data_IF_456169720391
#
_entry.id   IF_456169720391
#
_cell.length_a   1.000
_cell.length_b   1.000
_cell.length_c   1.000
_cell.angle_alpha   90.00
_cell.angle_beta   90.00
_cell.angle_gamma   90.00
#
_symmetry.space_group_name_H-M   'P 1'
#
loop_
_entity.id
_entity.type
_entity.pdbx_description
1 polymer ?
#
# COMPACT_ATOMS: atom_id res chain seq x y z
N UNK A 1 -0.85 -50.00 40.03
CA UNK A 1 -2.18 -50.75 39.98
C UNK A 1 -1.55 -51.78 39.22
N UNK A 2 -2.07 -53.05 39.15
CA UNK A 2 -2.25 -54.17 38.68
C UNK A 2 -3.02 -54.12 37.72
N UNK A 3 -2.58 -54.92 36.58
CA UNK A 3 -3.88 -55.08 35.62
C UNK A 3 -2.84 -55.96 34.11
N UNK A 4 -2.72 -57.58 34.02
CA UNK A 4 -2.81 -58.34 34.06
C UNK A 4 -3.47 -58.65 32.50
N UNK A 5 -3.36 -59.45 31.55
CA UNK A 5 -3.75 -59.86 30.34
C UNK A 5 -4.21 -61.21 30.21
N UNK A 6 -4.79 -62.24 29.75
CA UNK A 6 -5.01 -63.29 28.83
C UNK A 6 -5.21 -63.07 28.00
N UNK A 7 -5.35 -64.04 26.49
CA UNK A 7 -5.61 -64.18 25.75
C UNK A 7 -6.78 -65.52 25.41
N UNK A 8 -7.88 -65.07 24.50
CA UNK A 8 -7.85 -66.57 23.43
C UNK A 8 -8.67 -66.44 22.08
N UNK A 9 -8.47 -67.79 21.30
CA UNK A 9 -9.10 -67.67 19.53
C UNK A 9 -10.31 -68.01 19.54
N UNK A 10 -10.03 -68.00 17.90
CA UNK A 10 -10.82 -68.52 17.44
C UNK A 10 -12.22 -68.45 16.55
N UNK A 11 -12.59 -68.90 15.32
CA UNK A 11 -13.36 -69.71 14.50
C UNK A 11 -14.85 -69.26 14.01
N UNK A 12 -15.94 -69.17 12.99
CA UNK A 12 -16.77 -69.46 13.23
C UNK A 12 -18.02 -69.10 11.93
N UNK A 13 -18.55 -69.60 10.82
CA UNK A 13 -19.28 -69.37 10.11
C UNK A 13 -20.32 -70.84 9.38
N UNK A 14 -21.72 -70.60 8.71
CA UNK A 14 -22.58 -69.87 8.35
C UNK A 14 -23.82 -70.09 9.74
N UNK A 15 -24.96 -69.68 9.11
CA UNK A 15 -25.66 -70.17 7.53
C UNK A 15 -26.61 -69.37 7.67
N UNK A 16 -28.00 -69.01 6.39
CA UNK A 16 -28.69 -68.85 5.44
C UNK A 16 -29.99 -68.18 6.24
N UNK A 17 -30.36 -67.52 5.87
CA UNK A 17 -32.21 -67.08 5.49
C UNK A 17 -32.81 -66.26 4.67
N UNK A 18 -33.48 -66.25 3.87
CA UNK A 18 -34.09 -65.41 2.98
C UNK A 18 -35.72 -65.60 3.03
N UNK A 19 -36.33 -64.25 2.40
CA UNK A 19 -36.30 -63.17 1.34
C UNK A 19 -37.26 -62.23 1.43
N UNK A 20 -37.47 -61.57 0.87
CA UNK A 20 -37.42 -61.37 -1.30
C UNK A 20 -38.21 -59.64 -1.26
N UNK A 21 -37.64 -59.18 -2.27
CA UNK A 21 -38.22 -59.53 -3.90
C UNK A 21 -37.74 -58.31 -4.92
N UNK A 22 -37.93 -58.77 -6.28
CA UNK A 22 -38.06 -57.73 -6.92
C UNK A 22 -38.92 -57.81 -8.23
N UNK A 23 -39.18 -56.41 -8.75
CA UNK A 23 -39.50 -56.77 -9.96
C UNK A 23 -38.79 -56.30 -11.17
N UNK A 24 -38.71 -56.62 -12.43
CA UNK A 24 -38.13 -56.17 -14.03
C UNK A 24 -39.05 -55.97 -15.11
N UNK A 25 -38.79 -54.98 -16.05
CA UNK A 25 -38.29 -55.36 -17.32
C UNK A 25 -37.41 -54.88 -18.10
N UNK A 26 -36.33 -55.69 -18.64
CA UNK A 26 -36.16 -55.76 -19.99
C UNK A 26 -35.14 -54.70 -20.81
N UNK A 27 -34.82 -55.20 -22.13
CA UNK A 27 -33.19 -54.59 -22.15
C UNK A 27 -32.69 -54.03 -23.81
N UNK A 28 -31.81 -53.28 -23.63
CA UNK A 28 -30.62 -53.16 -24.39
C UNK A 28 -30.64 -53.25 -26.16
N UNK A 29 -30.22 -52.20 -26.70
CA UNK A 29 -28.98 -53.14 -27.49
C UNK A 29 -27.33 -52.02 -27.64
N UNK A 30 -25.88 -52.44 -27.68
CA UNK A 30 -25.19 -51.83 -27.88
C UNK A 30 -24.19 -50.74 -28.38
N UNK A 31 -24.28 -49.62 -28.44
CA UNK A 31 -22.80 -49.05 -29.15
C UNK A 31 -21.48 -48.93 -28.83
N UNK A 32 -20.75 -48.47 -29.71
CA UNK A 32 -19.05 -48.67 -29.73
C UNK A 32 -18.59 -47.50 -28.88
N UNK A 33 -17.06 -47.94 -28.50
CA UNK A 33 -16.34 -46.95 -27.82
C UNK A 33 -15.89 -45.66 -28.71
N UNK A 34 -15.81 -44.86 -27.44
CA UNK A 34 -14.91 -43.58 -27.95
C UNK A 34 -14.02 -43.10 -26.63
N UNK A 35 -12.79 -43.00 -26.73
CA UNK A 35 -12.38 -41.93 -25.52
C UNK A 35 -12.58 -40.61 -25.61
N UNK A 36 -12.29 -40.49 -24.01
CA UNK A 36 -12.45 -39.08 -23.41
C UNK A 36 -12.02 -37.84 -24.47
N UNK A 37 -12.67 -36.88 -24.45
CA UNK A 37 -11.45 -35.45 -25.43
C UNK A 37 -10.85 -35.03 -24.16
N UNK A 38 -9.87 -34.33 -24.59
CA UNK A 38 -8.49 -34.15 -23.77
C UNK A 38 -9.21 -32.88 -23.01
N UNK A 39 -8.80 -32.30 -22.31
CA UNK A 39 -9.33 -31.24 -20.84
C UNK A 39 -8.38 -29.95 -21.34
N UNK A 40 -9.06 -29.13 -22.24
CA UNK A 40 -8.49 -27.51 -22.66
C UNK A 40 -8.22 -27.30 -21.12
N UNK A 41 -7.31 -27.06 -20.74
CA UNK A 41 -6.89 -25.79 -19.74
C UNK A 41 -6.29 -24.62 -20.80
N UNK A 42 -6.99 -23.88 -20.55
CA UNK A 42 -6.38 -22.45 -20.89
C UNK A 42 -7.49 -21.50 -21.61
N UNK A 43 -8.19 -20.71 -21.22
CA UNK A 43 -8.72 -19.71 -21.24
C UNK A 43 -9.40 -18.62 -20.77
N UNK A 44 -8.64 -17.50 -21.00
CA UNK A 44 -9.14 -15.82 -20.35
C UNK A 44 -10.20 -16.42 -20.95
N UNK A 45 -11.26 -14.83 -19.79
CA UNK A 45 -12.62 -14.59 -20.01
C UNK A 45 -12.74 -13.57 -20.97
N UNK A 46 -13.74 -13.64 -22.14
CA UNK A 46 -13.32 -12.34 -22.78
C UNK A 46 -13.72 -11.24 -22.30
N UNK A 47 -12.83 -10.18 -22.59
CA UNK A 47 -12.88 -8.51 -21.79
C UNK A 47 -13.97 -7.76 -22.09
N UNK A 48 -15.05 -7.62 -21.18
CA UNK A 48 -16.04 -6.81 -20.70
C UNK A 48 -15.77 -5.45 -21.66
N UNK A 49 -17.06 -5.20 -22.82
CA UNK A 49 -17.17 -4.02 -23.59
C UNK A 49 -17.14 -2.66 -22.27
N UNK A 50 -16.25 -2.43 -22.35
CA UNK A 50 -16.45 -1.22 -21.04
C UNK A 50 -16.55 0.41 -21.43
N UNK A 51 -17.54 0.34 -23.17
CA UNK A 51 -18.05 1.45 -23.32
C UNK A 51 -19.20 2.34 -22.57
N UNK A 52 -19.93 2.29 -21.33
CA UNK A 52 -20.82 2.39 -20.88
C UNK A 52 -20.85 2.81 -19.43
N UNK A 53 -19.26 2.79 -18.82
CA UNK A 53 -19.39 3.05 -17.33
C UNK A 53 -18.97 5.21 -17.76
N UNK A 54 -19.45 5.35 -16.50
CA UNK A 54 -18.27 6.90 -16.88
C UNK A 54 -17.06 6.81 -15.66
N UNK A 55 -16.18 7.91 -16.77
CA UNK A 55 -14.53 7.53 -16.70
C UNK A 55 -14.29 8.22 -15.19
N UNK A 56 -13.41 7.69 -14.84
CA UNK A 56 -12.77 8.73 -13.48
C UNK A 56 -12.18 9.48 -13.71
N UNK A 57 -12.62 10.82 -12.99
CA UNK A 57 -12.35 12.41 -13.22
C UNK A 57 -10.56 12.38 -13.25
N UNK A 58 -10.38 13.19 -14.12
CA UNK A 58 -9.08 13.80 -14.64
C UNK A 58 -8.51 15.18 -14.61
N UNK A 59 -7.58 16.07 -14.27
CA UNK A 59 -7.28 17.13 -14.31
C UNK A 59 -8.19 18.13 -15.45
N UNK A 60 -8.19 17.30 -16.55
CA UNK A 60 -8.87 18.13 -17.87
C UNK A 60 -10.18 18.08 -17.90
N UNK A 61 -11.04 17.06 -17.22
CA UNK A 61 -12.11 16.13 -17.43
C UNK A 61 -12.89 15.87 -16.20
N UNK A 62 -13.85 16.76 -16.11
CA UNK A 62 -14.37 16.18 -14.08
C UNK A 62 -15.68 17.68 -14.29
N UNK A 63 -16.26 17.87 -13.15
CA UNK A 63 -17.61 18.42 -13.09
C UNK A 63 -17.18 20.00 -13.10
N UNK A 64 -15.92 19.99 -12.36
CA UNK A 64 -15.86 21.66 -12.06
C UNK A 64 -14.98 22.23 -13.70
N UNK A 65 -14.43 21.05 -14.49
CA UNK A 65 -14.12 22.09 -15.61
C UNK A 65 -15.34 21.50 -16.25
N UNK A 66 -16.45 21.04 -16.63
CA UNK A 66 -17.83 21.03 -16.75
C UNK A 66 -18.49 22.50 -16.26
N UNK A 67 -18.46 23.47 -15.79
CA UNK A 67 -19.00 24.47 -14.84
C UNK A 67 -19.50 24.64 -13.82
N UNK A 68 -19.79 23.41 -13.31
CA UNK A 68 -20.20 23.04 -12.07
C UNK A 68 -18.75 23.65 -10.76
N UNK A 69 -18.71 25.13 -10.41
CA UNK A 69 -18.10 25.37 -9.61
C UNK A 69 -18.05 25.16 -8.05
N UNK A 70 -19.06 24.13 -7.71
CA UNK A 70 -19.49 23.41 -6.73
C UNK A 70 -18.97 22.22 -6.29
N UNK A 71 -18.28 21.40 -7.34
CA UNK A 71 -17.54 20.43 -7.88
C UNK A 71 -15.77 20.49 -7.08
N UNK A 72 -15.13 19.49 -6.43
CA UNK A 72 -13.77 19.67 -6.25
C UNK A 72 -12.93 20.09 -7.35
N UNK A 73 -12.62 21.52 -7.17
CA UNK A 73 -11.68 22.05 -8.35
C UNK A 73 -10.70 21.13 -8.45
N UNK A 74 -9.76 20.80 -9.88
CA UNK A 74 -8.62 20.03 -9.60
C UNK A 74 -7.14 20.34 -9.25
N UNK A 75 -6.26 20.05 -8.80
CA UNK A 75 -5.00 20.17 -8.58
C UNK A 75 -4.08 21.20 -9.39
N UNK A 76 -3.88 22.30 -8.33
CA UNK A 76 -3.08 23.42 -9.16
C UNK A 76 -1.67 22.57 -9.88
N UNK A 77 -1.34 23.16 -11.30
CA UNK A 77 0.11 22.77 -12.15
C UNK A 77 0.81 23.80 -11.87
N UNK A 78 1.04 24.44 -10.94
CA UNK A 78 2.19 24.87 -10.39
C UNK A 78 2.66 24.41 -9.48
N UNK A 79 4.41 24.79 -9.26
CA UNK A 79 4.50 24.67 -7.77
C UNK A 79 4.04 25.01 -6.49
N UNK A 80 4.00 25.17 -6.06
CA UNK A 80 3.58 25.21 -4.35
C UNK A 80 4.36 24.85 -3.34
N UNK A 81 4.07 26.32 -2.37
CA UNK A 81 5.43 26.64 -1.45
C UNK A 81 4.69 25.71 -0.03
N UNK A 82 5.45 25.21 0.47
CA UNK A 82 5.20 24.21 1.96
C UNK A 82 5.01 25.29 3.03
N UNK A 83 4.67 26.78 2.69
CA UNK A 83 4.14 27.45 3.98
C UNK A 83 5.48 27.65 5.52
N UNK A 84 4.49 27.85 6.24
CA UNK A 84 4.54 28.07 7.65
C UNK A 84 6.23 27.62 8.09
N UNK A 85 6.71 28.88 7.52
CA UNK A 85 8.29 29.28 7.49
C UNK A 85 9.57 28.31 6.92
N UNK A 86 8.83 27.56 6.01
CA UNK A 86 9.79 27.17 5.01
C UNK A 86 10.43 27.86 4.18
N UNK A 87 11.42 27.88 3.56
CA UNK A 87 12.80 28.57 2.56
C UNK A 87 11.85 29.10 1.85
N UNK A 88 12.17 30.54 1.46
CA UNK A 88 11.82 30.92 -0.09
C UNK A 88 12.47 29.68 -1.33
N UNK A 89 11.61 29.46 -2.24
CA UNK A 89 11.84 28.53 -3.10
C UNK A 89 11.61 26.71 -2.74
N UNK A 90 11.83 26.72 -1.21
CA UNK A 90 11.49 25.52 -1.07
C UNK A 90 9.92 24.84 -1.05
N UNK A 91 9.49 24.34 -2.60
CA UNK A 91 8.10 24.14 -2.87
C UNK A 91 7.98 22.36 -3.16
N UNK A 92 6.88 21.93 -3.56
CA UNK A 92 6.46 20.87 -3.82
C UNK A 92 5.46 21.05 -5.24
N UNK A 93 5.17 20.03 -5.81
CA UNK A 93 4.67 19.90 -7.42
C UNK A 93 3.30 19.27 -7.30
N UNK A 94 1.87 19.38 -7.41
CA UNK A 94 1.03 18.23 -7.38
C UNK A 94 0.60 17.80 -9.03
N UNK A 95 0.71 16.20 -9.17
CA UNK A 95 0.46 15.47 -10.41
C UNK A 95 -0.83 15.58 -10.91
N UNK A 96 -0.62 16.10 -12.10
CA UNK A 96 -1.86 16.06 -12.96
C UNK A 96 -2.13 14.77 -13.48
N UNK A 97 -0.91 13.72 -13.34
CA UNK A 97 -1.41 12.17 -13.47
C UNK A 97 -1.63 12.07 -15.00
N UNK A 98 -0.82 13.18 -15.67
CA UNK A 98 -1.37 12.66 -17.23
C UNK A 98 0.25 11.31 -17.92
N UNK A 99 1.41 11.34 -17.12
CA UNK A 99 2.33 10.71 -17.50
C UNK A 99 1.83 9.03 -17.85
N UNK A 100 2.90 8.52 -17.41
CA UNK A 100 3.01 6.76 -17.64
C UNK A 100 1.92 6.22 -16.30
N UNK A 101 1.55 5.41 -16.42
CA UNK A 101 1.03 4.82 -14.93
C UNK A 101 1.96 3.40 -14.87
N UNK A 102 1.82 3.10 -13.48
CA UNK A 102 2.80 1.62 -12.72
C UNK A 102 2.47 1.45 -11.54
N UNK A 103 1.91 0.18 -11.62
CA UNK A 103 1.48 -0.11 -10.01
C UNK A 103 2.45 -1.64 -9.44
N UNK A 104 2.78 -1.22 -8.53
CA UNK A 104 3.49 -2.77 -7.95
C UNK A 104 2.37 -2.78 -6.38
N UNK A 105 1.43 -4.26 -6.60
CA UNK A 105 0.47 -4.35 -6.34
C UNK A 105 1.54 -5.97 -5.16
N UNK A 106 0.90 -6.16 -3.72
CA UNK A 106 1.92 -6.67 -2.92
C UNK A 106 0.65 -7.73 -2.44
N UNK A 107 0.70 -8.87 -1.85
CA UNK A 107 -0.63 -9.49 -1.04
C UNK A 107 -0.21 -10.52 -1.08
N UNK A 108 0.24 -10.93 0.89
CA UNK A 108 0.38 -12.26 1.26
C UNK A 108 -0.38 -13.23 2.48
N UNK A 109 -0.68 -14.20 2.09
CA UNK A 109 -1.02 -15.22 3.16
C UNK A 109 -0.63 -15.98 3.95
N UNK A 110 0.97 -16.15 3.81
CA UNK A 110 1.51 -16.31 4.61
C UNK A 110 1.15 -18.03 4.94
N UNK A 111 1.19 -19.30 3.52
CA UNK A 111 0.54 -20.35 3.68
C UNK A 111 1.42 -20.96 4.76
N UNK A 112 0.63 -21.94 5.14
CA UNK A 112 1.61 -23.04 6.12
C UNK A 112 2.31 -22.19 7.29
N UNK A 113 2.12 -21.08 7.61
CA UNK A 113 2.43 -20.06 8.60
C UNK A 113 1.71 -20.25 9.51
N UNK A 114 2.16 -19.76 10.88
CA UNK A 114 1.57 -19.29 12.22
C UNK A 114 1.06 -17.63 12.24
N UNK A 115 0.29 -17.38 11.96
CA UNK A 115 -0.65 -16.00 11.01
C UNK A 115 -0.76 -15.88 9.98
N UNK A 116 -1.40 -17.55 9.17
CA UNK A 116 -1.85 -17.32 8.07
C UNK A 116 -3.14 -16.57 7.48
N UNK A 117 -2.65 -15.70 7.06
CA UNK A 117 -4.26 -14.54 6.32
C UNK A 117 -4.71 -15.39 5.36
N UNK A 118 -5.66 -14.67 4.58
CA UNK A 118 -7.09 -15.62 4.03
C UNK A 118 -7.41 -14.27 2.57
N UNK A 119 -7.50 -12.79 3.08
CA UNK A 119 -8.01 -12.12 2.12
C UNK A 119 -6.86 -11.32 0.97
N UNK A 120 -5.74 -11.37 1.40
CA UNK A 120 -4.57 -10.19 1.00
C UNK A 120 -4.51 -10.51 -1.18
N UNK A 121 -4.13 -11.70 -1.11
CA UNK A 121 -4.28 -11.89 -2.46
C UNK A 121 -5.64 -11.75 -3.48
N UNK A 122 -6.62 -11.70 -2.66
CA UNK A 122 -7.74 -11.17 -3.39
C UNK A 122 -7.82 -9.92 -3.63
N UNK A 123 -7.63 -9.25 -2.30
CA UNK A 123 -7.46 -7.85 -2.04
C UNK A 123 -6.48 -7.04 -4.08
N UNK A 124 -5.18 -7.94 -3.50
CA UNK A 124 -4.66 -7.40 -4.91
C UNK A 124 -5.13 -7.68 -6.18
N UNK A 125 -5.80 -8.81 -6.31
CA UNK A 125 -6.87 -9.06 -7.36
C UNK A 125 -8.00 -8.16 -7.83
N UNK A 126 -8.46 -7.68 -6.56
CA UNK A 126 -9.67 -6.70 -6.71
C UNK A 126 -8.88 -5.53 -7.12
N UNK A 127 -7.94 -4.72 -6.63
CA UNK A 127 -7.01 -3.68 -6.96
C UNK A 127 -6.43 -3.49 -8.23
N UNK A 128 -6.20 -4.37 -8.65
CA UNK A 128 -5.15 -4.55 -9.97
C UNK A 128 -6.20 -4.45 -10.85
N UNK A 129 -7.87 -5.69 -10.80
CA UNK A 129 -8.65 -5.19 -11.71
C UNK A 129 -9.27 -3.72 -12.51
N UNK A 130 -9.57 -2.84 -10.95
CA UNK A 130 -9.89 -1.78 -10.64
C UNK A 130 -9.13 -0.92 -11.36
N UNK A 131 -7.72 -0.88 -10.73
CA UNK A 131 -6.95 -0.26 -11.84
C UNK A 131 -6.83 0.02 -13.23
N UNK A 132 -6.55 -1.35 -13.82
CA UNK A 132 -6.91 -1.67 -15.05
C UNK A 132 -8.37 -1.21 -16.07
N UNK A 133 -9.42 -0.93 -15.24
CA UNK A 133 -11.00 -0.96 -15.61
C UNK A 133 -11.34 0.68 -15.49
N UNK A 134 -11.01 1.36 -14.73
CA UNK A 134 -10.99 2.59 -13.95
C UNK A 134 -9.91 3.53 -14.50
N UNK A 135 -9.05 3.42 -14.22
CA UNK A 135 -7.53 4.42 -13.95
C UNK A 135 -6.62 3.88 -15.52
N UNK A 136 -7.02 2.87 -16.07
CA UNK A 136 -5.88 2.82 -17.26
C UNK A 136 -4.43 2.21 -17.12
N UNK A 137 -4.35 1.68 -15.86
CA UNK A 137 -2.98 1.04 -15.89
C UNK A 137 -2.83 -0.42 -16.30
N UNK A 138 -1.44 -0.34 -17.31
CA UNK A 138 -1.93 -1.47 -17.96
C UNK A 138 -0.80 -2.59 -17.75
N UNK A 139 -1.79 -4.21 -18.30
CA UNK A 139 -1.13 -5.21 -17.05
C UNK A 139 0.75 -5.37 -17.43
N UNK A 140 0.77 -4.78 -18.22
CA UNK A 140 2.55 -4.99 -18.65
C UNK A 140 3.23 -3.87 -17.98
N UNK A 141 2.46 -2.55 -17.08
CA UNK A 141 3.11 -1.95 -16.18
C UNK A 141 2.46 -2.20 -14.88
N UNK A 142 2.27 -3.56 -14.50
CA UNK A 142 2.17 -4.06 -13.11
C UNK A 142 3.44 -5.38 -12.66
N UNK A 143 3.54 -4.62 -11.71
CA UNK A 143 4.35 -6.16 -10.79
C UNK A 143 3.43 -6.20 -10.04
N UNK A 144 2.69 -7.51 -9.74
CA UNK A 144 1.93 -8.72 -8.83
C UNK A 144 2.60 -9.50 -8.19
N UNK A 145 2.88 -9.56 -6.72
CA UNK A 145 3.76 -10.08 -5.78
C UNK A 145 2.73 -10.90 -4.72
N UNK A 146 2.57 -12.55 -5.27
CA UNK A 146 1.61 -12.95 -4.21
C UNK A 146 2.08 -14.79 -3.75
N UNK A 147 1.94 -14.88 -2.72
CA UNK A 147 2.56 -15.97 -2.28
C UNK A 147 1.54 -17.38 -2.73
N UNK A 148 0.67 -17.21 -3.64
CA UNK A 148 0.00 -18.15 -4.73
C UNK A 148 1.01 -18.75 -5.64
N UNK A 149 1.61 -17.96 -6.28
CA UNK A 149 1.88 -18.00 -7.77
C UNK A 149 3.44 -18.89 -7.88
N UNK A 150 3.57 -19.84 -8.60
CA UNK A 150 4.73 -20.60 -8.90
C UNK A 150 6.32 -19.71 -9.40
N UNK A 151 5.90 -18.89 -10.13
CA UNK A 151 6.96 -17.94 -10.73
C UNK A 151 8.16 -17.61 -9.70
N UNK A 152 9.24 -18.15 -8.91
CA UNK A 152 9.85 -17.31 -7.87
C UNK A 152 10.44 -15.92 -7.74
N UNK A 153 10.55 -15.40 -9.24
CA UNK A 153 10.28 -14.02 -9.25
C UNK A 153 8.68 -13.13 -8.76
N UNK A 154 7.64 -13.90 -8.73
CA UNK A 154 6.54 -13.24 -8.51
C UNK A 154 6.28 -13.33 -6.51
N UNK A 155 7.06 -14.60 -6.20
CA UNK A 155 6.78 -15.17 -4.61
C UNK A 155 7.02 -13.79 -4.12
N UNK A 156 6.31 -13.31 -3.05
CA UNK A 156 6.63 -11.98 -2.50
C UNK A 156 7.56 -11.93 -1.17
N UNK A 157 8.97 -12.06 -1.35
CA UNK A 157 10.73 -12.20 -0.60
C UNK A 157 10.96 -11.39 -0.12
N UNK A 158 11.19 -10.88 0.93
CA UNK A 158 12.46 -9.67 1.13
C UNK A 158 12.99 -8.95 -0.32
N UNK A 159 13.58 -9.99 -0.94
CA UNK A 159 14.34 -9.72 -2.41
C UNK A 159 13.11 -9.23 -3.43
N UNK A 160 12.36 -9.70 -3.56
CA UNK A 160 11.65 -9.33 -4.52
C UNK A 160 10.48 -8.02 -4.65
N UNK A 161 10.34 -7.96 -3.05
CA UNK A 161 9.73 -6.57 -2.42
C UNK A 161 10.51 -5.43 -2.76
N UNK A 162 12.03 -5.44 -2.19
CA UNK A 162 12.77 -4.11 -2.39
C UNK A 162 13.08 -4.26 -3.55
N UNK A 163 13.42 -5.39 -4.92
CA UNK A 163 13.62 -5.26 -6.08
C UNK A 163 12.65 -4.67 -7.12
N UNK A 164 11.32 -4.76 -6.61
CA UNK A 164 9.99 -4.21 -6.98
C UNK A 164 9.86 -2.56 -7.07
N UNK A 165 10.02 -2.43 -5.45
CA UNK A 165 9.56 -1.40 -4.91
C UNK A 165 11.02 -0.29 -5.43
N UNK A 166 12.13 -0.42 -6.10
CA UNK A 166 13.34 0.30 -7.19
C UNK A 166 12.48 0.07 -8.61
N UNK A 167 12.04 -1.00 -9.00
CA UNK A 167 10.99 -0.77 -10.19
C UNK A 167 9.91 -0.08 -10.59
N UNK A 168 9.41 0.09 -9.18
CA UNK A 168 8.27 1.08 -9.69
C UNK A 168 8.33 2.83 -9.08
N UNK A 169 9.56 2.68 -8.22
CA UNK A 169 10.21 4.27 -8.92
C UNK A 169 10.99 4.68 -9.92
N UNK A 170 11.71 3.74 -10.51
CA UNK A 170 12.57 3.84 -11.68
C UNK A 170 12.08 4.78 -13.08
N UNK A 171 13.06 5.47 -13.13
CA UNK A 171 12.95 6.69 -14.34
C UNK A 171 11.46 7.30 -14.75
N UNK A 172 10.99 7.91 -13.12
CA UNK A 172 9.18 8.11 -13.13
C UNK A 172 9.67 9.86 -13.27
N UNK A 173 8.92 10.46 -13.53
CA UNK A 173 8.77 11.60 -14.75
C UNK A 173 7.68 12.12 -13.51
N UNK A 174 7.80 14.31 -13.65
CA UNK A 174 6.74 15.11 -14.00
C UNK A 174 5.18 14.57 -14.55
N UNK A 175 4.91 14.50 -13.51
CA UNK A 175 3.06 14.01 -13.84
C UNK A 175 2.77 12.21 -14.57
N UNK A 176 3.78 11.71 -14.41
CA UNK A 176 3.69 10.06 -13.97
C UNK A 176 2.93 9.63 -12.94
N UNK A 177 2.07 8.41 -12.57
CA UNK A 177 0.99 8.26 -11.51
C UNK A 177 1.66 7.06 -11.19
N UNK A 178 2.35 6.58 -10.18
CA UNK A 178 2.84 5.24 -9.27
C UNK A 178 1.94 5.08 -8.53
N UNK A 179 1.40 3.62 -7.82
CA UNK A 179 0.16 3.15 -7.12
C UNK A 179 1.13 1.96 -6.47
N UNK A 180 1.02 2.00 -4.96
CA UNK A 180 1.53 0.52 -4.19
C UNK A 180 0.25 0.77 -3.36
N UNK A 181 0.26 -1.33 -3.55
CA UNK A 181 -0.93 -1.40 -2.04
C UNK A 181 -0.31 -3.03 -1.99
N UNK A 182 0.19 -2.74 -0.62
CA UNK A 182 0.70 -3.73 0.21
C UNK A 182 -0.80 -4.29 0.89
N UNK A 183 -1.01 -5.27 1.19
CA UNK A 183 -1.67 -6.27 2.16
C UNK A 183 -0.84 -7.71 2.68
N UNK A 184 -1.33 -7.25 3.79
CA UNK A 184 -0.43 -8.60 4.55
C UNK A 184 -0.08 -7.82 6.05
N UNK A 185 0.79 -9.01 6.62
CA UNK A 185 0.86 -8.40 7.86
C UNK A 185 2.08 -7.32 8.39
N UNK A 186 1.57 -6.41 9.08
CA UNK A 186 1.84 -5.22 9.76
C UNK A 186 2.25 -5.14 11.14
N UNK A 187 2.94 -4.47 12.01
CA UNK A 187 3.40 -4.39 12.88
C UNK A 187 4.55 -3.43 13.31
N UNK A 188 4.72 -3.33 14.31
CA UNK A 188 6.07 -2.60 15.14
C UNK A 188 7.59 -3.12 15.46
N UNK A 189 8.54 -2.49 14.97
CA UNK A 189 9.83 -2.60 15.77
C UNK A 189 10.51 -1.45 16.85
N UNK A 190 11.58 -1.64 17.10
CA UNK A 190 11.76 -0.34 18.25
C UNK A 190 13.05 0.51 17.42
N UNK A 191 12.21 1.63 17.46
CA UNK A 191 13.15 2.59 16.94
C UNK A 191 14.45 3.14 17.40
N UNK A 192 15.60 3.08 16.39
CA UNK A 192 17.13 2.76 16.68
C UNK A 192 18.20 3.87 16.47
N UNK A 193 17.28 5.30 15.72
CA UNK A 193 18.11 6.46 15.05
C UNK A 193 17.17 7.81 15.61
N UNK A 194 15.71 7.47 16.38
CA UNK A 194 15.48 8.62 17.09
C UNK A 194 14.60 9.28 16.25
N UNK A 195 13.65 8.69 15.50
CA UNK A 195 12.86 9.74 14.30
C UNK A 195 11.51 9.58 14.47
N UNK A 196 10.81 8.84 14.69
CA UNK A 196 9.19 8.70 15.45
C UNK A 196 8.59 9.15 16.96
N UNK A 197 7.70 9.34 16.83
CA UNK A 197 7.56 10.46 18.24
C UNK A 197 7.21 9.31 19.24
N UNK A 198 7.00 8.14 19.14
CA UNK A 198 6.89 6.92 19.77
C UNK A 198 7.63 5.97 20.25
N UNK A 199 8.86 5.93 19.49
CA UNK A 199 10.47 5.46 19.62
C UNK A 199 9.80 4.01 18.68
N UNK A 200 8.95 3.90 17.60
CA UNK A 200 8.48 2.35 16.95
C UNK A 200 8.61 2.68 15.39
N UNK A 201 9.29 2.04 14.87
CA UNK A 201 9.48 2.10 13.30
C UNK A 201 8.23 1.32 12.95
N UNK A 202 7.40 1.66 11.82
CA UNK A 202 6.05 0.53 11.36
C UNK A 202 6.90 -0.14 9.86
N UNK A 203 6.74 -1.74 10.12
CA UNK A 203 7.22 -2.58 9.79
C UNK A 203 5.96 -3.75 9.05
N UNK A 204 6.45 -3.76 7.69
CA UNK A 204 6.26 -4.87 6.84
C UNK A 204 6.88 -6.18 6.75
N UNK A 205 5.78 -7.47 6.59
CA UNK A 205 6.76 -8.52 6.87
C UNK A 205 6.50 -8.91 5.43
N UNK A 206 7.84 -9.68 4.94
CA UNK A 206 7.43 -10.33 3.57
C UNK A 206 7.63 -12.01 3.66
N UNK A 207 7.54 -12.86 3.04
CA UNK A 207 6.59 -14.47 3.06
C UNK A 207 7.85 -14.93 3.89
N UNK A 208 8.94 -14.61 3.72
CA UNK A 208 10.34 -14.81 4.29
C UNK A 208 10.83 -14.51 5.17
N UNK A 209 10.25 -13.63 6.05
CA UNK A 209 10.71 -12.51 7.50
C UNK A 209 10.94 -13.34 8.45
N UNK A 210 10.97 -14.46 8.33
CA UNK A 210 11.82 -15.14 9.83
C UNK A 210 13.19 -15.69 8.83
N UNK A 211 13.47 -15.87 8.05
CA UNK A 211 14.93 -15.73 7.72
C UNK A 211 15.63 -14.61 7.33
N UNK A 212 14.78 -13.35 6.31
CA UNK A 212 15.48 -12.38 6.01
C UNK A 212 15.22 -10.92 6.58
N UNK A 213 14.19 -10.91 7.80
CA UNK A 213 13.71 -10.15 8.50
C UNK A 213 12.61 -9.46 7.83
N UNK A 214 11.65 -8.05 8.45
CA UNK A 214 11.15 -7.01 8.01
C UNK A 214 11.63 -6.41 6.84
N UNK A 215 10.78 -5.43 6.48
CA UNK A 215 11.09 -3.74 5.83
C UNK A 215 10.53 -2.79 6.56
N UNK A 216 11.41 -2.24 7.45
CA UNK A 216 10.80 -0.55 7.80
C UNK A 216 10.20 0.47 6.98
N UNK A 217 9.22 1.47 7.04
CA UNK A 217 8.83 2.71 6.98
C UNK A 217 10.27 3.51 6.54
N UNK A 218 11.32 3.42 6.80
CA UNK A 218 12.43 4.11 6.65
C UNK A 218 12.93 3.12 5.55
N UNK A 219 12.99 1.95 5.24
CA UNK A 219 13.63 1.08 4.09
C UNK A 219 12.62 1.59 2.56
N UNK A 220 11.29 1.69 3.19
CA UNK A 220 10.17 2.18 2.00
C UNK A 220 10.81 3.31 1.79
N UNK A 221 10.40 4.04 2.65
CA UNK A 221 10.84 5.76 2.14
C UNK A 221 11.98 6.36 1.17
N UNK A 222 12.95 6.12 1.90
CA UNK A 222 14.29 5.77 1.61
C UNK A 222 14.15 5.12 0.04
N UNK A 223 13.47 3.93 -0.33
CA UNK A 223 13.35 3.70 -2.01
C UNK A 223 12.77 4.47 -2.41
N UNK A 224 11.33 4.77 -1.82
CA UNK A 224 9.95 4.74 -2.71
C UNK A 224 9.67 6.25 -2.90
N UNK A 225 9.92 7.00 -1.63
CA UNK A 225 9.68 8.90 -1.69
C UNK A 225 10.69 9.50 -2.20
N UNK A 226 11.94 9.53 -1.35
CA UNK A 226 13.64 10.52 -1.54
C UNK A 226 13.40 10.72 -3.17
N UNK A 227 13.96 9.59 -3.94
CA UNK A 227 14.47 9.89 -5.57
C UNK A 227 13.21 10.49 -6.20
N UNK A 228 12.19 10.85 -5.74
CA UNK A 228 10.98 11.20 -6.40
C UNK A 228 10.60 12.37 -7.24
N UNK A 229 10.88 13.06 -8.29
CA UNK A 229 11.03 14.08 -8.86
C UNK A 229 9.49 14.86 -8.46
N UNK A 230 9.74 16.01 -8.49
CA UNK A 230 8.55 16.92 -8.42
C UNK A 230 7.38 17.00 -9.31
N UNK A 231 5.99 16.92 -8.78
CA UNK A 231 5.23 16.64 -9.32
C UNK A 231 5.45 14.49 -9.77
N UNK A 232 6.42 13.69 -9.34
CA UNK A 232 5.63 12.39 -9.51
C UNK A 232 4.42 12.25 -8.79
N UNK A 233 3.64 11.52 -8.79
CA UNK A 233 2.34 10.92 -8.34
C UNK A 233 3.20 9.46 -7.65
N UNK A 234 2.74 9.43 -6.33
CA UNK A 234 2.92 8.10 -5.89
C UNK A 234 1.34 8.26 -4.47
N UNK A 235 0.44 7.19 -5.44
CA UNK A 235 -0.25 6.72 -4.46
C UNK A 235 -0.25 5.55 -3.87
N UNK A 236 -0.09 5.26 -2.45
CA UNK A 236 0.31 4.03 -1.70
C UNK A 236 -1.45 3.77 -0.64
N UNK A 237 -1.42 2.49 -0.86
CA UNK A 237 -2.76 1.88 -0.19
C UNK A 237 -2.15 0.54 0.79
N UNK A 238 -2.36 0.77 2.32
CA UNK A 238 -1.39 -0.25 3.16
C UNK A 238 -3.00 -1.21 4.01
N UNK A 239 -3.30 -2.48 3.81
CA UNK A 239 -3.76 -3.17 4.38
C UNK A 239 -3.28 -3.89 5.42
N UNK A 240 -2.83 -3.09 6.43
CA UNK A 240 -2.10 -3.67 7.24
C UNK A 240 -2.44 -3.34 8.73
N UNK A 241 -2.42 -3.88 9.66
CA UNK A 241 -2.09 -3.08 11.09
C UNK A 241 -0.86 -2.29 11.10
N UNK A 242 -1.34 -1.33 11.71
CA UNK A 242 0.27 -0.69 12.35
C UNK A 242 0.79 -0.03 10.79
N UNK A 243 0.31 1.11 10.01
CA UNK A 243 0.38 1.37 8.75
C UNK A 243 0.25 3.46 8.88
N UNK A 244 0.18 4.06 9.96
CA UNK A 244 -0.12 5.54 9.52
C UNK A 244 1.15 6.32 9.52
N UNK A 245 2.11 5.80 9.63
CA UNK A 245 3.15 6.35 9.19
C UNK A 245 4.00 5.52 8.37
N UNK A 246 3.70 3.92 7.59
CA UNK A 246 4.17 3.17 7.12
C UNK A 246 5.05 3.78 5.91
N UNK A 247 5.01 4.83 5.25
CA UNK A 247 6.31 5.46 4.80
C UNK A 247 6.65 7.22 4.90
N UNK A 248 6.51 7.12 5.84
CA UNK A 248 7.51 8.42 6.95
C UNK A 248 6.90 9.75 6.55
N UNK A 249 5.26 9.66 5.79
CA UNK A 249 4.86 11.08 5.67
C UNK A 249 4.59 11.92 6.58
N UNK A 250 4.49 13.02 6.74
CA UNK A 250 5.06 14.03 8.15
C UNK A 250 3.90 14.73 7.88
N UNK A 251 3.17 14.87 6.75
CA UNK A 251 1.60 15.77 7.33
C UNK A 251 0.24 14.03 7.44
N UNK A 252 -0.64 14.53 7.91
CA UNK A 252 -1.46 13.51 8.49
C UNK A 252 -2.72 13.99 8.56
N UNK A 253 -3.83 13.76 7.79
CA UNK A 253 -5.32 13.95 7.75
C UNK A 253 -6.39 13.26 8.44
N UNK A 254 -6.89 13.39 8.88
CA UNK A 254 -8.55 12.84 9.15
C UNK A 254 -9.84 13.45 9.10
N UNK A 255 -10.95 12.62 8.83
CA UNK A 255 -12.43 13.04 8.58
C UNK A 255 -12.62 13.90 9.71
N UNK A 256 -11.86 14.43 10.46
CA UNK A 256 -12.15 15.69 11.64
C UNK A 256 -10.87 16.93 11.09
N UNK A 257 -10.04 16.90 10.18
CA UNK A 257 -9.01 17.87 9.83
C UNK A 257 -7.40 17.11 9.89
N UNK A 258 -6.92 18.25 10.07
CA UNK A 258 -4.90 17.79 10.48
C UNK A 258 -4.78 16.75 11.84
N UNK A 259 -4.13 15.93 11.80
CA UNK A 259 -3.53 15.06 12.86
C UNK A 259 -2.13 15.55 13.15
N UNK A 260 -1.09 15.79 12.51
CA UNK A 260 -0.04 15.84 12.39
C UNK A 260 0.66 16.51 11.12
N UNK A 261 1.12 17.85 11.56
CA UNK A 261 2.26 18.81 10.66
C UNK A 261 3.70 18.98 10.62
N UNK A 262 4.68 18.89 10.23
CA UNK A 262 5.94 18.79 10.46
C UNK A 262 6.02 20.71 11.20
N UNK A 263 6.79 20.71 12.17
CA UNK A 263 7.44 22.29 12.50
C UNK A 263 8.55 22.60 11.36
N UNK A 264 8.50 22.80 10.41
CA UNK A 264 9.94 22.89 9.34
C UNK A 264 10.76 24.06 9.65
N UNK A 265 10.26 25.24 10.61
CA UNK A 265 11.13 25.82 11.09
C UNK A 265 11.61 25.34 11.88
N UNK A 266 11.64 25.03 13.51
CA UNK A 266 12.00 23.96 14.31
C UNK A 266 13.27 22.75 13.53
N UNK A 267 12.66 21.55 12.80
CA UNK A 267 13.26 21.13 12.04
C UNK A 267 14.49 21.35 11.66
N UNK A 268 14.46 22.28 10.93
CA UNK A 268 15.63 22.88 9.69
C UNK A 268 16.27 23.73 10.74
N UNK A 269 16.13 24.21 11.98
CA UNK A 269 17.38 24.31 12.80
C UNK A 269 18.12 23.39 13.23
N UNK A 270 17.10 22.08 13.70
CA UNK A 270 17.85 21.22 14.77
C UNK A 270 18.63 20.51 13.76
N UNK A 271 18.55 20.34 12.18
CA UNK A 271 19.31 19.48 11.54
C UNK A 271 20.50 20.20 10.92
N UNK A 272 20.67 21.87 11.09
CA UNK A 272 22.02 22.71 11.02
C UNK A 272 22.51 22.59 12.51
N UNK A 273 22.37 22.15 13.56
CA UNK A 273 22.41 22.13 14.75
C UNK A 273 23.93 20.94 14.95
N UNK A 274 22.87 20.04 14.51
CA UNK A 274 23.34 18.40 14.77
C UNK A 274 25.25 18.91 13.52
N UNK A 275 24.73 19.61 12.53
CA UNK A 275 26.38 19.58 11.70
C UNK A 275 27.05 20.52 12.32
N UNK A 276 26.58 21.43 13.11
CA UNK A 276 27.55 22.10 13.84
C UNK A 276 28.00 21.87 14.88
N UNK A 277 27.37 20.92 15.82
CA UNK A 277 27.76 19.90 17.08
C UNK A 277 28.81 19.94 17.36
N UNK A 278 29.25 19.22 16.24
CA UNK A 278 30.94 18.54 15.63
C UNK A 278 32.29 19.33 16.35
N UNK A 279 31.92 20.67 16.40
CA UNK A 279 33.21 21.63 16.28
C UNK A 279 33.61 22.36 17.38
N UNK A 280 33.20 21.92 18.48
CA UNK A 280 33.18 22.25 19.85
C UNK A 280 34.55 21.76 20.50
N UNK A 281 35.80 21.80 19.92
CA UNK A 281 37.08 21.69 20.52
C UNK A 281 38.04 22.78 19.64
N UNK A 282 38.36 24.05 20.32
CA UNK A 282 38.78 25.23 19.57
C UNK A 282 40.26 25.31 19.20
N UNK A 283 40.21 25.56 17.16
CA UNK A 283 41.12 26.14 16.83
C UNK A 283 40.95 27.26 15.81
N UNK A 284 40.71 28.61 16.48
CA UNK A 284 40.47 29.30 15.64
C UNK A 284 40.94 29.82 14.48
N UNK A 285 42.44 29.64 14.59
CA UNK A 285 43.10 30.31 13.12
C UNK A 285 43.44 29.75 12.01
N UNK A 286 42.87 28.93 11.89
CA UNK A 286 42.31 28.56 9.80
C UNK A 286 41.37 28.29 9.69
N UNK A 287 40.31 28.43 9.94
CA UNK A 287 39.15 27.98 9.35
C UNK A 287 38.07 28.86 8.60
N UNK A 288 39.27 29.99 8.18
CA UNK A 288 38.05 31.32 7.55
C UNK A 288 37.78 30.62 5.96
N UNK A 289 38.63 30.18 5.10
CA UNK A 289 38.90 29.49 4.08
C UNK A 289 37.66 28.31 3.88
N UNK A 290 37.97 27.55 4.72
CA UNK A 290 36.61 26.39 4.40
C UNK A 290 35.46 27.17 4.45
N UNK A 291 35.41 27.99 5.76
CA UNK A 291 34.00 28.68 5.92
C UNK A 291 33.42 29.05 4.78
N UNK A 292 34.18 29.88 3.61
CA UNK A 292 33.83 30.55 2.52
C UNK A 292 33.30 29.60 1.58
N UNK A 293 33.78 28.42 1.85
CA UNK A 293 33.37 27.19 0.68
C UNK A 293 32.88 26.42 1.04
N UNK A 294 31.44 26.37 2.54
CA UNK A 294 30.48 26.30 2.60
C UNK A 294 29.32 27.01 2.70
N UNK A 295 29.70 28.56 2.87
CA UNK A 295 28.74 29.46 2.82
C UNK A 295 28.69 29.77 1.21
N UNK A 296 29.04 29.14 0.60
CA UNK A 296 28.71 29.23 -1.60
C UNK A 296 28.57 27.83 -1.50
N UNK A 297 28.39 27.15 -0.83
CA UNK A 297 27.43 25.82 -0.87
C UNK A 297 26.25 26.14 -0.54
N UNK A 298 25.75 26.46 0.41
CA UNK A 298 24.47 26.82 0.66
C UNK A 298 23.48 27.37 -0.13
N UNK A 299 24.14 27.49 -1.17
CA UNK A 299 22.96 28.90 -2.24
C UNK A 299 22.51 28.15 -2.94
N UNK A 300 22.94 26.42 -3.30
CA UNK A 300 22.10 25.51 -4.39
C UNK A 300 22.39 23.96 -4.12
N UNK A 301 21.04 23.86 -4.05
CA UNK A 301 20.35 22.57 -3.88
C UNK A 301 20.34 21.67 -2.86
N UNK A 302 22.20 21.18 -2.41
CA UNK A 302 22.18 20.36 -1.05
C UNK A 302 21.19 20.89 -0.03
N UNK A 303 21.25 22.09 0.45
CA UNK A 303 20.24 22.84 0.92
C UNK A 303 18.60 22.27 1.23
N UNK A 304 18.49 21.71 0.29
CA UNK A 304 16.80 21.24 0.43
C UNK A 304 16.70 20.47 0.18
N UNK A 305 17.47 19.05 0.23
CA UNK A 305 17.70 17.65 0.27
C UNK A 305 18.02 17.47 1.77
N UNK A 306 18.77 17.83 2.04
CA UNK A 306 19.18 18.06 3.63
C UNK A 306 17.73 18.16 4.38
N UNK A 307 17.16 18.92 3.79
CA UNK A 307 15.89 19.75 4.79
C UNK A 307 14.69 18.77 4.35
N UNK A 308 14.26 18.31 3.36
CA UNK A 308 13.29 16.99 2.96
C UNK A 308 13.94 15.81 3.90
N UNK A 309 15.01 15.54 4.03
CA UNK A 309 15.45 14.12 4.66
C UNK A 309 15.02 14.89 5.97
N UNK A 310 16.06 15.74 6.83
CA UNK A 310 15.01 15.83 8.18
C UNK A 310 13.70 16.84 8.40
N UNK A 311 13.13 16.31 7.73
CA UNK A 311 11.68 16.62 8.06
C UNK A 311 10.32 15.77 7.40
N UNK A 312 11.31 14.55 6.80
CA UNK A 312 10.80 13.72 6.05
C UNK A 312 9.62 13.98 4.84
N UNK A 313 9.82 15.41 4.44
CA UNK A 313 9.28 15.77 3.46
C UNK A 313 9.76 15.64 2.07
N UNK A 314 8.60 15.54 1.31
CA UNK A 314 9.04 15.45 -0.58
C UNK A 314 8.57 16.36 -0.79
N UNK A 315 9.41 17.09 -2.39
CA UNK A 315 8.80 17.94 -3.69
C UNK A 315 7.68 17.05 -4.27
N UNK A 316 8.05 15.63 -4.53
CA UNK A 316 7.04 14.70 -5.02
C UNK A 316 5.30 14.60 -4.33
N UNK A 317 4.95 14.37 -5.47
CA UNK A 317 3.06 14.22 -5.16
C UNK A 317 3.06 12.92 -4.37
N UNK A 318 3.55 12.34 -3.16
CA UNK A 318 3.17 11.24 -2.51
C UNK A 318 2.00 11.51 -1.26
N UNK A 319 0.54 10.45 -1.62
CA UNK A 319 -0.43 10.25 -0.53
C UNK A 319 -0.62 8.91 -0.20
N UNK A 320 -0.89 8.75 0.93
CA UNK A 320 -0.59 7.41 1.50
C UNK A 320 -2.12 7.25 2.43
N UNK A 321 -3.11 6.02 2.09
CA UNK A 321 -4.05 5.80 2.79
C UNK A 321 -4.05 4.61 3.57
N UNK A 322 -4.00 4.10 4.96
CA UNK A 322 -4.09 3.26 5.76
C UNK A 322 -4.88 3.34 6.90
N UNK A 323 -4.91 1.90 7.13
CA UNK A 323 -6.28 1.94 8.41
C UNK A 323 -5.80 1.83 9.61
N UNK A 324 -6.16 2.90 10.78
CA UNK A 324 -5.62 2.70 12.29
C UNK A 324 -7.04 2.27 13.15
N UNK A 325 -6.53 1.80 14.52
CA UNK A 325 -7.43 1.26 15.12
C UNK A 325 -7.59 1.97 16.44
N UNK A 326 -8.85 2.21 17.10
CA UNK A 326 -8.46 3.12 18.34
C UNK A 326 -7.89 2.76 19.32
N UNK A 327 -8.26 1.09 19.59
CA UNK A 327 -7.80 0.27 21.12
C UNK A 327 -6.76 -0.55 20.47
N UNK A 328 -5.46 0.00 20.58
CA UNK A 328 -4.29 -1.17 19.93
C UNK A 328 -3.57 -1.81 21.22
N UNK A 329 -4.64 -2.12 21.96
CA UNK A 329 -4.10 -3.25 22.75
C UNK A 329 -3.70 -4.76 21.98
N UNK A 330 -2.47 -5.05 22.55
CA UNK A 330 -1.32 -6.15 21.88
C UNK A 330 -1.55 -7.42 21.77
N UNK A 331 -2.89 -7.94 22.65
CA UNK A 331 -3.95 -9.24 22.69
C UNK A 331 -4.61 -9.38 21.06
N UNK A 332 -5.21 -8.26 20.72
CA UNK A 332 -5.73 -8.28 19.98
C UNK A 332 -5.61 -8.24 18.68
N UNK A 333 -4.53 -8.40 18.29
CA UNK A 333 -3.78 -8.48 17.06
C UNK A 333 -3.57 -10.13 16.57
N UNK A 334 -3.97 -10.98 17.90
CA UNK A 334 -4.33 -12.37 17.69
C UNK A 334 -5.68 -12.83 17.33
N UNK A 335 -6.54 -11.96 17.36
CA UNK A 335 -7.96 -12.04 17.08
C UNK A 335 -8.49 -11.87 15.91
N UNK A 336 -7.35 -10.73 15.21
CA UNK A 336 -7.78 -9.89 13.61
C UNK A 336 -7.13 -10.83 12.40
N UNK A 337 -7.33 -12.44 12.91
CA UNK A 337 -6.72 -13.63 11.86
C UNK A 337 -7.92 -13.76 10.70
N UNK A 338 -9.03 -12.55 10.46
CA UNK A 338 -9.60 -12.43 9.27
C UNK A 338 -9.26 -11.15 8.66
N UNK A 339 -7.69 -11.04 8.13
CA UNK A 339 -7.18 -9.53 7.47
C UNK A 339 -7.74 -10.02 6.31
N UNK A 340 -9.14 -8.94 5.93
CA UNK A 340 -9.43 -8.94 4.23
C UNK A 340 -8.96 -6.90 4.57
N UNK A 341 -8.93 -6.81 3.25
CA UNK A 341 -8.50 -5.37 3.00
C UNK A 341 -9.67 -4.67 3.48
N UNK A 342 -9.70 -3.59 4.05
CA UNK A 342 -10.86 -2.89 4.61
C UNK A 342 -10.61 -1.73 3.89
N UNK A 343 -9.22 -1.69 4.23
CA UNK A 343 -9.02 0.03 3.54
C UNK A 343 -8.94 0.12 1.58
N UNK A 344 -8.17 -1.35 1.12
CA UNK A 344 -8.60 -1.52 -0.53
C UNK A 344 -10.10 -1.51 -1.13
N UNK A 345 -10.91 -2.44 0.10
CA UNK A 345 -12.18 -2.20 -0.04
C UNK A 345 -12.90 -1.36 -0.14
N UNK A 346 -12.95 -0.20 1.26
CA UNK A 346 -13.58 0.85 1.30
C UNK A 346 -13.34 1.92 0.29
N UNK A 347 -11.75 1.92 -0.27
CA UNK A 347 -11.50 3.18 -1.37
C UNK A 347 -12.04 2.32 -2.90
N UNK A 348 -12.27 0.88 -2.83
CA UNK A 348 -12.65 1.02 -4.59
C UNK A 348 -13.93 1.40 -3.94
N UNK A 349 -14.87 1.55 -3.48
CA UNK A 349 -16.37 0.55 -3.08
C UNK A 349 -16.77 2.41 -2.66
N UNK A 350 -16.00 3.27 -2.22
CA UNK A 350 -16.63 4.58 -2.15
C UNK A 350 -15.86 5.58 -3.73
N UNK A 351 -14.90 5.08 -4.84
CA UNK A 351 -14.53 6.29 -5.63
C UNK A 351 -15.78 5.01 -6.71
N UNK A 352 -16.12 3.84 -6.39
CA UNK A 352 -17.14 3.15 -7.38
C UNK A 352 -18.93 3.94 -7.34
N UNK A 353 -18.92 4.48 -6.30
CA UNK A 353 -20.42 4.75 -5.68
C UNK A 353 -20.05 6.62 -6.40
N UNK A 354 -18.92 7.29 -5.72
CA UNK A 354 -19.03 8.76 -6.36
C UNK A 354 -17.17 8.37 -6.80
N UNK A 355 -17.09 8.40 -8.17
CA UNK A 355 -15.87 9.06 -8.60
C UNK A 355 -15.45 10.35 -8.37
N UNK A 356 -16.30 11.68 -8.52
CA UNK A 356 -15.89 12.99 -8.65
C UNK A 356 -15.83 13.34 -6.72
N UNK A 357 -14.81 13.70 -6.09
CA UNK A 357 -14.45 13.48 -4.97
C UNK A 357 -13.75 14.32 -4.86
N UNK A 358 -13.45 15.57 -3.71
CA UNK A 358 -12.47 15.71 -2.84
C UNK A 358 -11.55 14.64 -2.18
N UNK A 359 -9.99 15.09 -1.52
CA UNK A 359 -9.29 14.45 -0.61
C UNK A 359 -9.80 14.13 0.62
N UNK A 360 -11.10 14.82 0.97
CA UNK A 360 -11.64 15.25 2.94
C UNK A 360 -13.10 14.32 2.30
N UNK A 361 -13.68 14.45 0.62
CA UNK A 361 -14.77 14.00 0.42
C UNK A 361 -14.92 12.50 0.48
N UNK A 362 -13.49 11.86 -0.16
CA UNK A 362 -13.23 10.94 -0.81
C UNK A 362 -12.66 9.75 0.90
N UNK A 363 -12.34 10.64 1.43
CA UNK A 363 -11.43 10.20 3.30
C UNK A 363 -12.75 9.84 4.11
N UNK A 364 -13.87 10.94 4.44
CA UNK A 364 -15.27 10.81 4.83
C UNK A 364 -16.16 9.42 4.06
N UNK A 365 -16.18 9.34 2.87
CA UNK A 365 -16.84 8.23 2.01
C UNK A 365 -16.05 7.01 1.99
N UNK A 366 -14.73 6.69 2.45
CA UNK A 366 -14.40 5.55 3.00
C UNK A 366 -14.47 5.16 4.31
N UNK A 367 -14.43 6.27 5.46
CA UNK A 367 -14.70 5.86 6.94
C UNK A 367 -16.68 5.70 6.72
N UNK A 368 -17.40 6.17 5.96
CA UNK A 368 -18.33 5.33 5.91
C UNK A 368 -18.28 4.23 5.63
N UNK A 369 -17.99 3.68 4.43
CA UNK A 369 -17.89 2.51 4.06
C UNK A 369 -17.30 1.42 5.24
N UNK A 370 -16.03 1.99 6.01
CA UNK A 370 -15.69 1.36 6.53
C UNK A 370 -16.63 0.84 7.86
N UNK A 371 -17.05 1.49 8.39
CA UNK A 371 -18.28 2.48 9.59
C UNK A 371 -19.09 0.89 10.01
N UNK A 372 -19.96 0.57 8.40
CA UNK A 372 -20.42 -1.00 8.10
C UNK A 372 -20.27 -1.91 8.44
N UNK A 373 -18.57 -2.59 8.69
CA UNK A 373 -17.98 -3.76 8.97
C UNK A 373 -17.21 -3.27 9.64
N UNK A 374 -16.29 -2.68 9.62
CA UNK A 374 -14.95 -2.58 10.64
C UNK A 374 -14.69 -1.29 11.77
N UNK A 375 -14.06 -1.61 12.78
CA UNK A 375 -13.52 -0.77 13.68
C UNK A 375 -12.26 0.17 13.35
N UNK A 376 -11.84 0.00 12.04
CA UNK A 376 -10.79 1.02 11.50
C UNK A 376 -11.49 2.28 11.07
N UNK A 377 -10.20 3.06 11.46
CA UNK A 377 -10.41 4.78 10.33
C UNK A 377 -9.80 5.22 9.89
N UNK A 378 -10.42 5.72 8.68
CA UNK A 378 -9.07 5.75 7.53
C UNK A 378 -8.40 7.15 8.11
N UNK A 379 -6.77 7.13 7.74
CA UNK A 379 -5.98 8.23 7.63
C UNK A 379 -5.83 8.57 6.24
N UNK A 380 -5.02 9.76 5.82
CA UNK A 380 -4.72 10.01 4.80
C UNK A 380 -2.92 10.63 5.41
N UNK A 381 -2.21 10.12 5.20
CA UNK A 381 -0.80 10.70 5.23
C UNK A 381 -0.22 11.35 3.78
N UNK A 382 0.89 12.16 3.71
CA UNK A 382 1.24 12.97 2.49
C UNK A 382 2.13 13.44 2.72
N UNK A 383 3.22 13.35 1.71
CA UNK A 383 4.63 14.24 1.90
C UNK A 383 4.86 15.44 1.71
N UNK A 384 3.82 16.53 1.68
CA UNK A 384 3.46 17.93 1.69
C UNK A 384 2.40 18.79 2.25
N UNK A 385 1.88 19.95 2.35
CA UNK A 385 0.41 20.29 2.69
C UNK A 385 -0.42 19.83 1.89
N UNK A 386 -1.29 19.27 1.87
CA UNK A 386 -2.38 18.75 1.21
C UNK A 386 -3.59 20.19 1.58
N UNK A 387 -4.06 20.71 -0.16
CA UNK A 387 -5.05 21.28 0.07
C UNK A 387 -6.32 19.77 0.37
N UNK A 388 -6.93 19.76 1.18
CA UNK A 388 -8.09 18.85 1.22
C UNK A 388 -9.43 18.70 0.43
N UNK A 389 -9.59 19.90 0.26
CA UNK A 389 -10.86 20.03 -0.84
C UNK A 389 -10.32 20.00 -2.30
N UNK A 390 -9.38 19.91 -2.64
CA UNK A 390 -8.62 19.62 -4.31
C UNK A 390 -9.76 18.17 -4.45
N UNK A 391 -9.75 18.19 -5.96
CA UNK A 391 -10.15 16.62 -6.88
C UNK A 391 -9.11 15.89 -6.67
N UNK A 392 -9.44 14.56 -5.87
CA UNK A 392 -9.05 13.28 -6.28
C UNK A 392 -8.36 12.96 -7.45
N UNK A 393 -7.38 12.72 -7.40
CA UNK A 393 -7.30 12.36 -9.19
C UNK A 393 -6.10 10.84 -9.09
N UNK A 394 -6.03 10.47 -10.46
CA UNK A 394 -4.90 8.90 -10.62
C UNK A 394 -4.77 8.95 -11.94
#
# INVERSE_FOLDING_TARGET
>A
MRLRAVTTRYNGYPPQGSAYGYQQPSPQPYGYNQPPPPQQYGGYPPQPNYNNRPGMPTVNSNAYMHGNHNAPPPPPSQPQGFGHGAPNGYNFQYSNCTGRRKALLIGINYFGQRGQLRGCINDVKNMSAYLVERFGYKREDMVLLTDDQQNPMSQPTKQNLLRAMHWLVKDARPNDSLFFHYSGHGGQTKDLDGDEDDGYDEVIYPVDFRQTGHITDDEMHRIMVQPLQAGVRLTAIFDSCHSGTALDLPYIYSTQGILKEPNLAKEAGQGLLGVISSYSQGDLGGVASNIMGFFKKATTGEDAHNRAMATKTSPADVVMFSGSKDDQTSADATIAAQATGAMSWAFITALKKNPQQSYVQLLNSIRDELATRYTQKPQLSCSHPLNTNLLFVM
#
